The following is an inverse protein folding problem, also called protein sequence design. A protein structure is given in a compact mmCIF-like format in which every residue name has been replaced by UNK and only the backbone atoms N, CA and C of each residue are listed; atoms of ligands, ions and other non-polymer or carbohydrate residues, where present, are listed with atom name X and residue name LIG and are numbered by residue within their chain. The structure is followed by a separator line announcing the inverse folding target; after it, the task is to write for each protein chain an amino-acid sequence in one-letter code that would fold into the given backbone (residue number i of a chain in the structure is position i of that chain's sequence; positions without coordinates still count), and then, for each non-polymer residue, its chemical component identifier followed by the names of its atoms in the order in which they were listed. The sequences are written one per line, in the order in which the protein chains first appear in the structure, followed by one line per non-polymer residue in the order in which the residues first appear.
data_IF_569282575293
#
_entry.id   IF_569282575293
#
_cell.length_a   1.000
_cell.length_b   1.000
_cell.length_c   1.000
_cell.angle_alpha   90.00
_cell.angle_beta   90.00
_cell.angle_gamma   90.00
#
_symmetry.space_group_name_H-M   'P 1'
#
loop_
_entity.id
_entity.type
_entity.pdbx_description
1 polymer ?
#
# COMPACT_ATOMS: atom_id res chain seq x y z
N UNK A 1 37.20 -21.45 58.14
CA UNK A 1 37.54 -20.33 57.68
C UNK A 1 38.23 -20.41 55.60
N UNK A 2 38.36 -21.17 55.33
CA UNK A 2 38.85 -21.33 54.28
C UNK A 2 37.73 -21.69 53.21
N UNK A 3 36.72 -22.20 53.38
CA UNK A 3 35.39 -22.46 52.60
C UNK A 3 34.57 -20.99 52.32
N UNK A 4 34.75 -20.22 53.09
CA UNK A 4 34.49 -19.04 53.33
C UNK A 4 34.97 -18.20 52.35
N UNK A 5 36.61 -18.29 51.86
CA UNK A 5 37.40 -17.13 51.75
C UNK A 5 36.64 -17.60 49.99
N UNK A 6 36.92 -19.00 49.97
CA UNK A 6 36.52 -19.31 48.55
C UNK A 6 35.46 -19.20 47.79
N UNK A 7 34.36 -18.94 48.91
CA UNK A 7 32.72 -18.20 48.42
C UNK A 7 32.60 -16.91 48.25
N UNK A 8 33.72 -16.20 48.54
CA UNK A 8 33.96 -14.66 48.08
C UNK A 8 34.31 -14.01 47.46
N UNK A 9 35.36 -15.11 47.03
CA UNK A 9 36.06 -14.91 45.24
C UNK A 9 35.18 -15.58 44.35
N UNK A 10 34.75 -16.79 44.37
CA UNK A 10 33.79 -16.99 43.13
C UNK A 10 32.43 -15.90 43.21
N UNK A 11 32.10 -15.29 44.17
CA UNK A 11 30.83 -14.57 43.90
C UNK A 11 31.19 -12.80 43.12
N UNK A 12 32.70 -12.73 43.52
CA UNK A 12 33.28 -11.23 43.01
C UNK A 12 33.30 -12.07 41.23
N UNK A 13 34.28 -12.88 41.23
CA UNK A 13 34.56 -13.41 39.66
C UNK A 13 33.28 -13.39 39.02
N UNK A 14 31.95 -13.87 39.66
CA UNK A 14 31.10 -14.53 39.12
C UNK A 14 30.33 -12.67 38.43
N UNK A 15 30.18 -11.98 39.31
CA UNK A 15 29.71 -10.65 39.18
C UNK A 15 30.04 -9.49 38.37
N UNK A 16 31.74 -9.79 38.40
CA UNK A 16 32.70 -9.43 37.61
C UNK A 16 32.32 -9.40 35.96
N UNK A 17 32.52 -10.83 35.96
CA UNK A 17 31.96 -11.68 34.48
C UNK A 17 30.73 -11.10 34.04
N UNK A 18 29.72 -11.12 34.80
CA UNK A 18 28.45 -10.76 34.65
C UNK A 18 28.11 -8.84 34.33
N UNK A 19 29.06 -8.64 34.89
CA UNK A 19 29.30 -6.51 34.75
C UNK A 19 29.82 -6.51 33.42
N UNK A 20 30.87 -7.50 33.14
CA UNK A 20 31.33 -7.64 31.75
C UNK A 20 31.19 -8.25 30.54
N UNK A 21 30.22 -9.15 30.80
CA UNK A 21 29.20 -9.61 29.39
C UNK A 21 28.29 -8.29 29.33
N UNK A 22 27.62 -7.76 30.55
CA UNK A 22 26.03 -6.74 30.41
C UNK A 22 27.13 -5.42 29.43
N UNK A 23 28.54 -4.77 29.76
CA UNK A 23 28.98 -4.24 29.51
C UNK A 23 29.23 -4.33 27.93
N UNK A 24 29.48 -5.44 27.23
CA UNK A 24 29.72 -5.85 26.02
C UNK A 24 28.24 -5.96 25.36
N UNK A 25 27.38 -5.99 25.94
CA UNK A 25 25.95 -5.75 24.94
C UNK A 25 25.54 -4.62 25.05
N UNK A 26 26.51 -3.82 25.83
CA UNK A 26 25.91 -1.61 25.60
C UNK A 26 27.28 -1.02 24.88
N UNK A 27 27.81 -2.03 24.50
CA UNK A 27 28.61 -1.57 23.40
C UNK A 27 28.45 -0.80 21.92
N UNK A 28 27.69 -2.45 21.27
CA UNK A 28 27.04 -2.36 19.63
C UNK A 28 25.67 -1.63 20.22
N UNK A 29 25.28 -0.35 21.04
CA UNK A 29 23.44 -0.06 21.41
C UNK A 29 22.78 0.59 20.68
N UNK A 30 23.17 1.53 19.61
CA UNK A 30 22.79 2.23 19.03
C UNK A 30 21.90 1.67 17.95
N UNK A 31 22.51 1.14 16.80
CA UNK A 31 21.42 0.24 15.94
C UNK A 31 20.92 -0.81 16.35
N UNK A 32 20.98 -1.50 17.43
CA UNK A 32 20.66 -2.74 18.04
C UNK A 32 19.86 -1.85 18.81
N UNK A 33 19.43 -0.80 19.78
CA UNK A 33 18.13 -0.48 20.27
C UNK A 33 17.03 0.22 19.74
N UNK A 34 17.61 0.66 19.00
CA UNK A 34 16.86 1.39 17.66
C UNK A 34 15.84 0.15 16.99
N UNK A 35 16.42 -0.87 16.62
CA UNK A 35 15.90 -1.94 15.69
C UNK A 35 14.43 -2.57 17.08
N UNK A 36 15.63 -2.73 18.40
CA UNK A 36 14.96 -3.57 19.26
C UNK A 36 13.21 -2.09 19.50
N UNK A 37 13.39 -1.19 19.46
CA UNK A 37 12.57 0.12 20.07
C UNK A 37 11.55 0.42 19.10
N UNK A 38 11.99 0.02 17.27
CA UNK A 38 11.31 -0.19 16.23
C UNK A 38 10.34 -1.19 16.67
N UNK A 39 11.38 -2.52 16.91
CA UNK A 39 9.99 -4.19 16.19
C UNK A 39 8.93 -3.36 18.15
N UNK A 40 9.30 -3.19 18.88
CA UNK A 40 8.37 -2.36 19.99
C UNK A 40 7.49 -1.60 19.78
N UNK A 41 7.74 -0.57 18.94
CA UNK A 41 6.34 0.35 18.59
C UNK A 41 5.73 -1.00 17.38
N UNK A 42 6.25 -1.68 16.77
CA UNK A 42 5.17 -2.12 15.67
C UNK A 42 4.46 -3.53 16.74
N UNK A 43 4.85 -3.89 17.65
CA UNK A 43 3.81 -4.01 18.40
C UNK A 43 2.25 -4.71 18.96
N UNK A 44 1.95 -2.95 18.86
CA UNK A 44 0.79 -2.87 18.68
C UNK A 44 0.27 -1.74 17.81
N UNK A 45 -1.36 -1.67 17.13
CA UNK A 45 -1.54 -1.29 16.45
C UNK A 45 -2.84 -0.77 16.89
N UNK A 46 -3.57 0.85 16.77
CA UNK A 46 -4.41 1.53 17.33
C UNK A 46 -4.90 2.67 16.68
N UNK A 47 -6.16 2.86 16.92
CA UNK A 47 -6.61 4.18 15.80
C UNK A 47 -7.93 4.22 16.02
N UNK A 48 -8.57 5.09 15.11
CA UNK A 48 -9.90 5.68 14.87
C UNK A 48 -9.94 5.19 13.08
N UNK A 49 -11.39 4.73 12.76
CA UNK A 49 -11.62 4.55 11.75
C UNK A 49 -13.04 5.41 11.27
N UNK A 50 -13.00 5.87 10.05
CA UNK A 50 -14.63 6.43 9.55
C UNK A 50 -15.17 5.46 8.28
N UNK A 51 -16.39 5.74 8.44
CA UNK A 51 -17.24 4.66 7.34
C UNK A 51 -17.29 3.10 7.91
N UNK A 52 -16.92 2.71 9.37
CA UNK A 52 -17.03 1.56 9.67
C UNK A 52 -17.64 1.32 10.60
N UNK A 53 -19.05 0.00 10.13
CA UNK A 53 -19.66 -0.50 10.55
C UNK A 53 -19.93 -2.22 11.15
N UNK A 54 -20.26 -2.50 12.26
CA UNK A 54 -20.31 -3.62 12.54
C UNK A 54 -19.24 -4.19 13.54
N UNK A 55 -18.75 -5.41 13.74
CA UNK A 55 -17.64 -6.09 14.64
C UNK A 55 -17.37 -7.00 14.22
N UNK A 56 -15.89 -7.05 14.31
CA UNK A 56 -14.82 -8.39 13.76
C UNK A 56 -13.92 -8.64 14.89
N UNK A 57 -13.49 -9.77 15.19
CA UNK A 57 -11.85 -10.22 15.82
C UNK A 57 -11.28 -11.40 14.55
N UNK A 58 -9.98 -10.60 14.44
CA UNK A 58 -9.30 -11.34 13.33
C UNK A 58 -8.22 -11.88 14.74
N UNK A 59 -8.13 -13.37 13.94
CA UNK A 59 -7.15 -13.93 14.46
C UNK A 59 -6.10 -14.67 13.29
N UNK A 60 -4.53 -13.96 12.79
CA UNK A 60 -4.22 -14.32 12.00
C UNK A 60 -4.92 -14.58 10.55
N UNK A 61 -4.98 -15.79 9.83
CA UNK A 61 -5.39 -15.22 8.21
C UNK A 61 -6.94 -15.42 8.42
N UNK A 62 -7.76 -15.58 9.76
CA UNK A 62 -9.24 -16.01 9.88
C UNK A 62 -10.08 -14.66 10.40
N UNK A 63 -11.30 -13.93 9.76
CA UNK A 63 -11.61 -12.88 10.60
C UNK A 63 -13.07 -13.60 11.27
N UNK A 64 -13.66 -13.18 12.10
CA UNK A 64 -14.94 -13.48 12.57
C UNK A 64 -15.72 -12.15 12.79
N UNK A 65 -16.91 -12.24 12.58
CA UNK A 65 -17.82 -11.59 12.67
C UNK A 65 -18.73 -10.50 12.11
N UNK A 66 -19.63 -9.50 11.93
CA UNK A 66 -19.96 -8.87 10.85
C UNK A 66 -20.03 -6.98 11.28
N UNK A 67 -18.74 -6.86 10.02
CA UNK A 67 -18.47 -5.83 9.91
C UNK A 67 -18.13 -5.35 8.32
N UNK A 68 -18.25 -3.93 7.81
CA UNK A 68 -18.20 -3.55 6.60
C UNK A 68 -17.65 -1.78 7.17
N UNK A 69 -16.74 -1.71 6.02
CA UNK A 69 -16.14 -0.64 6.17
C UNK A 69 -15.76 -0.56 4.39
N UNK A 70 -16.10 0.82 4.44
CA UNK A 70 -15.85 1.32 3.10
C UNK A 70 -14.57 1.90 2.49
N UNK A 71 -14.24 2.02 1.47
CA UNK A 71 -12.64 2.57 0.68
C UNK A 71 -12.49 4.02 1.02
N UNK A 72 -13.72 4.76 0.87
CA UNK A 72 -13.88 6.48 0.94
C UNK A 72 -13.65 6.21 2.50
N UNK A 73 -13.85 5.69 3.41
CA UNK A 73 -13.29 5.36 5.11
C UNK A 73 -11.66 6.06 5.27
N UNK A 74 -11.34 6.58 6.23
CA UNK A 74 -10.10 7.32 6.14
C UNK A 74 -9.73 6.55 8.15
N UNK A 75 -8.45 6.37 8.13
CA UNK A 75 -7.77 5.69 9.26
C UNK A 75 -7.01 7.06 9.78
N UNK A 76 -7.08 7.02 11.04
CA UNK A 76 -5.78 7.94 11.88
C UNK A 76 -5.61 7.00 12.99
N UNK A 77 -4.25 6.63 12.70
CA UNK A 77 -3.92 5.78 14.78
C UNK A 77 -2.49 5.65 14.10
N UNK A 78 -1.61 4.64 15.35
CA UNK A 78 -0.45 4.16 15.27
C UNK A 78 -0.81 2.57 14.84
N UNK A 79 0.02 2.50 13.61
CA UNK A 79 -0.50 0.93 12.61
C UNK A 79 0.94 0.32 12.53
N UNK A 80 1.66 -0.52 12.85
CA UNK A 80 2.88 -1.17 12.94
C UNK A 80 3.89 -0.30 12.86
N UNK A 81 4.26 0.40 14.20
CA UNK A 81 5.49 1.32 14.13
C UNK A 81 4.94 2.90 13.48
N UNK A 82 3.69 2.66 12.86
CA UNK A 82 3.11 4.69 11.88
C UNK A 82 2.39 5.03 11.95
N UNK A 83 2.76 6.43 12.62
CA UNK A 83 1.69 7.11 12.78
C UNK A 83 1.75 7.59 11.62
N UNK A 84 -0.42 7.80 11.51
CA UNK A 84 -1.06 9.19 10.50
C UNK A 84 -2.06 8.39 9.46
N UNK A 85 -2.71 8.43 9.04
CA UNK A 85 -3.48 8.66 8.05
C UNK A 85 -3.38 7.45 7.55
N UNK A 86 -4.15 6.26 7.16
CA UNK A 86 -4.03 4.91 6.44
C UNK A 86 -5.28 4.66 6.15
N UNK A 87 -5.22 4.30 4.46
CA UNK A 87 -6.61 3.48 4.17
C UNK A 87 -6.99 2.27 4.17
N UNK A 88 -7.64 1.89 4.78
CA UNK A 88 -8.47 0.45 4.88
C UNK A 88 -9.68 0.11 4.56
N UNK A 89 -10.21 -0.85 3.65
CA UNK A 89 -10.92 -1.44 3.61
C UNK A 89 -11.08 -3.10 3.74
N UNK A 90 -12.66 -3.16 4.34
CA UNK A 90 -12.86 -4.36 5.17
C UNK A 90 -14.64 -5.01 4.58
N UNK A 91 -14.34 -6.22 4.27
CA UNK A 91 -15.86 -7.17 4.56
C UNK A 91 -15.73 -8.40 5.42
N UNK A 92 -16.24 -8.57 6.50
CA UNK A 92 -16.33 -9.58 7.56
C UNK A 92 -17.70 -9.88 7.29
N UNK A 93 -18.01 -11.17 7.04
CA UNK A 93 -19.54 -12.06 7.21
C UNK A 93 -19.23 -13.11 7.97
N UNK A 94 -19.75 -13.17 8.96
CA UNK A 94 -18.70 -14.41 9.61
C UNK A 94 -17.32 -14.94 9.89
N UNK A 95 -17.35 -15.60 8.90
CA UNK A 95 -15.98 -16.66 9.00
C UNK A 95 -14.99 -16.16 7.43
N UNK A 96 -15.77 -15.34 6.59
CA UNK A 96 -15.57 -14.68 5.53
C UNK A 96 -15.05 -13.56 5.62
N UNK A 97 -13.82 -12.98 5.43
CA UNK A 97 -13.27 -12.01 5.50
C UNK A 97 -12.13 -11.74 4.37
N UNK A 98 -12.32 -10.10 3.96
CA UNK A 98 -11.73 -9.39 2.92
C UNK A 98 -10.72 -8.76 3.46
N UNK A 99 -9.82 -8.01 3.63
CA UNK A 99 -8.70 -7.13 4.05
C UNK A 99 -7.86 -5.89 2.92
N UNK A 100 -8.24 -5.02 2.69
CA UNK A 100 -6.96 -4.20 2.32
C UNK A 100 -6.49 -3.16 3.17
N UNK A 101 -5.03 -2.85 3.51
CA UNK A 101 -4.37 -1.70 4.24
C UNK A 101 -3.78 -1.53 2.91
N UNK A 102 -3.63 -0.16 2.71
CA UNK A 102 -2.36 0.51 2.24
C UNK A 102 -1.55 1.68 3.23
N UNK A 103 -0.67 2.17 2.68
CA UNK A 103 0.41 2.50 3.96
C UNK A 103 0.34 4.17 3.99
N UNK A 104 0.79 4.36 4.78
CA UNK A 104 0.62 5.79 5.73
C UNK A 104 0.44 6.80 4.32
N UNK A 105 -0.65 7.44 4.26
CA UNK A 105 -1.11 8.47 2.86
C UNK A 105 -0.14 9.73 3.84
N UNK A 106 0.89 10.51 2.50
CA UNK A 106 1.32 11.30 2.76
C UNK A 106 0.18 12.27 3.06
N UNK A 107 0.53 13.72 4.30
CA UNK A 107 -0.29 14.31 4.88
C UNK A 107 -1.35 14.89 3.32
N UNK A 108 -2.13 15.57 3.23
CA UNK A 108 -2.74 15.95 2.11
C UNK A 108 -2.01 17.42 1.75
N UNK A 109 -1.10 17.94 2.61
CA UNK A 109 -0.68 18.98 2.39
C UNK A 109 0.69 19.03 1.40
N UNK A 110 1.29 17.66 1.62
CA UNK A 110 2.85 17.23 1.01
C UNK A 110 2.24 17.06 -0.75
N UNK A 111 0.87 17.07 -0.72
CA UNK A 111 0.57 16.53 -2.25
C UNK A 111 0.53 17.65 -3.05
N UNK A 112 -0.08 19.06 -2.08
CA UNK A 112 0.21 20.18 -2.86
C UNK A 112 1.52 20.61 -2.92
N UNK A 113 2.52 20.19 -1.78
CA UNK A 113 3.57 21.30 -2.26
C UNK A 113 4.43 20.65 -3.21
N UNK A 114 4.44 19.19 -3.25
CA UNK A 114 4.91 18.36 -4.36
C UNK A 114 4.02 18.92 -5.73
N UNK A 115 3.15 18.94 -6.10
CA UNK A 115 2.23 19.68 -6.90
C UNK A 115 2.74 21.07 -7.23
N UNK A 116 3.14 21.91 -6.00
CA UNK A 116 3.09 23.48 -6.52
C UNK A 116 4.90 23.44 -6.68
N UNK A 117 5.49 22.43 -6.08
CA UNK A 117 7.21 22.35 -6.62
C UNK A 117 7.28 22.21 -8.33
N UNK A 118 6.49 21.23 -8.41
CA UNK A 118 6.19 20.80 -10.49
C UNK A 118 6.17 22.15 -11.04
N UNK A 119 5.20 23.42 -10.91
CA UNK A 119 4.72 24.71 -11.67
C UNK A 119 6.55 25.20 -11.76
N UNK A 120 6.24 24.93 -13.33
CA UNK A 120 7.40 26.28 -14.45
C UNK A 120 7.44 27.54 -13.65
N UNK A 121 7.82 28.46 -14.05
CA UNK A 121 8.39 29.60 -13.67
C UNK A 121 6.53 30.61 -14.41
N UNK A 122 6.33 31.62 -13.61
CA UNK A 122 4.96 32.24 -13.97
C UNK A 122 5.44 33.57 -15.24
N UNK A 123 4.70 32.89 -16.45
CA UNK A 123 5.12 34.19 -17.23
C UNK A 123 4.62 33.53 -18.38
N UNK A 124 3.03 33.61 -18.59
CA UNK A 124 2.12 34.22 -19.60
C UNK A 124 0.69 33.90 -18.55
N UNK A 125 -0.17 34.73 -19.48
CA UNK A 125 -1.63 35.70 -18.70
C UNK A 125 -2.45 34.34 -19.04
N UNK A 126 -3.20 33.85 -18.14
CA UNK A 126 -4.25 32.70 -18.82
C UNK A 126 -5.88 34.09 -18.38
N UNK A 127 -6.74 34.05 -19.10
CA UNK A 127 -7.80 35.01 -19.23
C UNK A 127 -8.90 33.60 -18.85
N UNK A 128 -9.91 34.40 -18.47
CA UNK A 128 -10.82 33.98 -17.78
C UNK A 128 -11.75 32.58 -17.99
N UNK A 129 -12.67 32.10 -17.14
CA UNK A 129 -13.50 32.85 -16.25
C UNK A 129 -14.94 31.60 -15.62
N UNK A 130 -15.98 31.87 -14.98
CA UNK A 130 -17.01 31.27 -14.02
C UNK A 130 -17.27 30.26 -15.17
N UNK A 131 -18.05 29.35 -14.50
CA UNK A 131 -19.45 28.69 -14.52
C UNK A 131 -19.41 27.36 -14.13
N UNK A 132 -20.11 27.28 -12.32
CA UNK A 132 -21.28 27.34 -12.24
C UNK A 132 -22.40 25.81 -12.87
N UNK A 133 -22.84 25.69 -11.36
CA UNK A 133 -24.31 24.60 -11.23
C UNK A 133 -24.27 23.00 -11.32
N UNK A 134 -23.95 22.59 -9.88
CA UNK A 134 -25.48 22.06 -9.30
C UNK A 134 -25.84 20.75 -10.20
N UNK A 135 -26.17 19.70 -9.20
CA UNK A 135 -27.62 18.76 -8.94
C UNK A 135 -27.76 17.35 -9.97
N UNK A 136 -28.29 16.97 -9.19
CA UNK A 136 -28.74 15.43 -8.96
C UNK A 136 -29.19 14.26 -10.19
N UNK A 137 -29.10 12.83 -9.67
CA UNK A 137 -30.04 12.00 -9.43
C UNK A 137 -30.61 11.85 -10.61
N UNK A 138 -30.28 10.01 -10.78
CA UNK A 138 -31.08 9.47 -11.32
C UNK A 138 -31.05 7.83 -11.17
N UNK A 139 -31.78 6.65 -10.95
CA UNK A 139 -31.31 5.51 -10.67
C UNK A 139 -31.49 4.08 -11.65
N UNK A 140 -31.39 3.20 -11.30
CA UNK A 140 -31.60 1.77 -11.53
C UNK A 140 -31.70 1.39 -12.91
N UNK A 141 -31.39 -0.29 -12.44
CA UNK A 141 -31.35 -1.30 -13.39
C UNK A 141 -30.51 -2.26 -13.79
N UNK A 142 -30.63 -3.39 -13.78
CA UNK A 142 -30.01 -4.19 -13.73
C UNK A 142 -30.12 -5.22 -15.00
N UNK A 143 -28.99 -5.23 -16.08
CA UNK A 143 -29.01 -6.70 -16.36
C UNK A 143 -28.22 -6.47 -17.48
N UNK A 144 -26.78 -7.18 -17.21
CA UNK A 144 -25.70 -7.34 -18.12
C UNK A 144 -25.54 -8.55 -18.84
N UNK A 145 -25.41 -8.43 -20.16
CA UNK A 145 -25.70 -9.52 -21.37
C UNK A 145 -24.04 -9.67 -20.80
N UNK A 146 -23.39 -10.52 -21.78
CA UNK A 146 -22.04 -11.32 -21.28
C UNK A 146 -21.41 -10.69 -22.99
N UNK A 147 -20.43 -9.90 -22.40
CA UNK A 147 -19.92 -9.02 -23.44
C UNK A 147 -18.76 -9.58 -24.39
N UNK A 148 -19.11 -10.00 -25.66
CA UNK A 148 -18.00 -10.46 -26.31
C UNK A 148 -17.20 -9.67 -26.82
N UNK A 149 -15.93 -10.38 -26.64
CA UNK A 149 -14.35 -9.83 -26.48
C UNK A 149 -14.66 -9.09 -28.04
N UNK A 150 -15.13 -9.73 -29.47
CA UNK A 150 -14.98 -9.07 -30.36
C UNK A 150 -15.96 -7.66 -30.30
N UNK A 151 -16.86 -7.65 -29.42
CA UNK A 151 -17.41 -6.51 -29.55
C UNK A 151 -16.97 -5.35 -28.84
N UNK A 152 -16.04 -5.71 -28.04
CA UNK A 152 -15.04 -5.09 -27.56
C UNK A 152 -13.99 -3.96 -28.72
N UNK A 153 -13.21 -4.80 -29.37
CA UNK A 153 -12.62 -4.31 -30.67
C UNK A 153 -13.35 -3.53 -31.76
N UNK A 154 -14.75 -3.84 -32.29
CA UNK A 154 -15.58 -3.04 -32.58
C UNK A 154 -15.93 -1.82 -32.40
N UNK A 155 -16.07 -1.74 -30.75
CA UNK A 155 -16.18 -0.43 -30.20
C UNK A 155 -15.25 0.30 -30.25
N UNK A 156 -13.78 0.16 -30.15
CA UNK A 156 -12.76 0.81 -30.37
C UNK A 156 -12.76 1.02 -31.61
N UNK A 157 -12.41 0.35 -32.41
CA UNK A 157 -12.71 1.07 -33.98
C UNK A 157 -13.13 1.88 -33.78
N UNK A 158 -14.53 1.89 -33.58
CA UNK A 158 -15.91 2.80 -33.60
C UNK A 158 -15.54 3.95 -33.40
N UNK A 159 -14.76 3.62 -32.23
CA UNK A 159 -14.51 5.35 -31.26
C UNK A 159 -13.29 6.13 -32.42
N UNK A 160 -12.55 5.52 -32.90
CA UNK A 160 -11.69 5.94 -33.79
C UNK A 160 -12.12 6.59 -34.79
N UNK A 161 -13.27 5.78 -35.49
CA UNK A 161 -13.58 6.52 -36.88
C UNK A 161 -14.35 7.83 -36.91
N UNK A 162 -14.10 8.67 -37.79
CA UNK A 162 -14.30 9.77 -38.11
C UNK A 162 -16.28 9.79 -38.25
N UNK A 163 -16.94 11.15 -37.63
CA UNK A 163 -18.44 10.76 -37.65
C UNK A 163 -19.06 10.38 -39.32
N UNK A 164 -18.17 10.98 -40.34
CA UNK A 164 -18.70 10.68 -41.68
C UNK A 164 -17.91 9.27 -42.12
N UNK A 165 -17.09 9.37 -41.92
CA UNK A 165 -16.68 7.18 -41.85
C UNK A 165 -18.11 6.25 -41.37
N UNK A 166 -18.75 6.64 -40.19
CA UNK A 166 -19.64 5.73 -39.47
C UNK A 166 -20.76 5.85 -40.20
N UNK A 167 -20.85 7.01 -40.30
CA UNK A 167 -22.26 7.57 -41.68
C UNK A 167 -22.71 6.80 -42.82
N UNK A 168 -21.08 6.53 -43.05
CA UNK A 168 -20.90 5.46 -44.81
C UNK A 168 -20.83 3.86 -44.05
N UNK A 169 -21.04 3.57 -43.03
CA UNK A 169 -20.96 2.54 -42.61
C UNK A 169 -22.71 1.34 -43.14
N UNK A 170 -22.64 0.23 -43.63
CA UNK A 170 -23.88 -0.49 -44.38
C UNK A 170 -25.02 -0.18 -42.83
N UNK A 171 -24.41 -0.57 -41.81
CA UNK A 171 -25.02 -1.34 -40.96
C UNK A 171 -25.62 0.12 -39.88
N UNK A 172 -25.17 1.08 -39.91
CA UNK A 172 -25.98 2.89 -39.79
C UNK A 172 -26.58 3.20 -40.50
N UNK A 173 -26.41 2.88 -42.30
CA UNK A 173 -27.81 3.30 -43.13
C UNK A 173 -29.26 2.53 -42.69
N UNK A 174 -28.73 1.44 -42.18
CA UNK A 174 -30.27 0.63 -41.64
C UNK A 174 -31.19 0.88 -40.49
N UNK A 175 -30.24 1.92 -39.53
CA UNK A 175 -31.18 2.32 -38.83
C UNK A 175 -31.75 3.42 -38.98
N UNK A 176 -33.16 3.49 -38.27
CA UNK A 176 -34.34 4.55 -38.21
C UNK A 176 -33.53 6.29 -37.87
N UNK A 177 -34.21 7.17 -38.36
CA UNK A 177 -33.82 8.26 -38.16
C UNK A 177 -33.60 8.63 -36.16
N UNK A 178 -34.52 8.45 -35.47
CA UNK A 178 -34.65 8.75 -34.18
C UNK A 178 -33.13 7.69 -33.67
N UNK A 179 -32.59 6.48 -34.35
CA UNK A 179 -32.22 5.24 -33.81
C UNK A 179 -30.59 6.11 -34.02
N UNK A 180 -30.48 6.81 -35.63
CA UNK A 180 -29.51 7.70 -35.53
C UNK A 180 -28.91 8.74 -34.73
N UNK A 181 -29.49 9.53 -34.01
CA UNK A 181 -29.82 10.46 -33.41
C UNK A 181 -29.00 9.75 -32.43
N UNK A 182 -29.80 8.55 -31.42
CA UNK A 182 -29.23 8.02 -29.87
C UNK A 182 -28.31 7.48 -30.49
N UNK A 183 -27.60 7.09 -31.51
CA UNK A 183 -26.50 6.55 -31.13
C UNK A 183 -25.32 7.24 -31.59
N UNK A 184 -25.73 8.64 -32.67
CA UNK A 184 -25.10 9.94 -32.22
C UNK A 184 -24.66 10.57 -31.20
N UNK A 185 -25.51 10.37 -30.14
CA UNK A 185 -25.43 11.26 -28.88
C UNK A 185 -24.88 10.40 -27.66
N UNK A 186 -24.60 8.92 -27.99
CA UNK A 186 -24.27 8.03 -27.10
C UNK A 186 -22.94 8.32 -27.73
N UNK A 187 -22.43 7.98 -28.86
CA UNK A 187 -20.77 7.49 -29.51
C UNK A 187 -20.17 9.33 -28.81
N UNK A 188 -20.44 10.24 -29.39
CA UNK A 188 -20.31 11.75 -28.77
C UNK A 188 -19.98 11.73 -27.24
N UNK A 189 -20.92 11.24 -26.08
CA UNK A 189 -20.74 10.99 -25.23
C UNK A 189 -19.73 9.90 -24.81
N UNK A 190 -20.04 9.09 -25.60
CA UNK A 190 -18.14 8.22 -25.91
C UNK A 190 -17.02 8.80 -26.12
N UNK A 191 -17.15 9.83 -26.70
CA UNK A 191 -16.24 10.47 -27.63
C UNK A 191 -15.31 11.91 -26.37
N UNK A 192 -16.44 12.14 -25.84
CA UNK A 192 -16.26 13.35 -24.84
C UNK A 192 -15.48 12.70 -23.58
N UNK A 193 -15.83 11.26 -23.13
CA UNK A 193 -15.29 10.84 -21.95
C UNK A 193 -13.80 10.39 -22.44
N UNK A 194 -13.55 9.96 -23.96
CA UNK A 194 -12.30 9.45 -24.02
C UNK A 194 -11.12 10.94 -24.16
N UNK A 195 -12.02 12.45 -24.69
CA UNK A 195 -11.44 13.64 -24.45
C UNK A 195 -11.27 14.21 -23.35
N UNK A 196 -10.72 13.88 -22.66
CA UNK A 196 -9.43 13.84 -21.74
C UNK A 196 -8.46 14.43 -22.91
N UNK A 197 -7.75 15.71 -22.59
CA UNK A 197 -7.24 15.88 -23.80
C UNK A 197 -6.02 15.39 -23.50
N UNK A 198 -5.34 14.29 -23.89
CA UNK A 198 -3.92 13.94 -24.06
C UNK A 198 -3.31 14.24 -25.23
N UNK A 199 -3.05 15.81 -25.27
CA UNK A 199 -1.90 16.28 -26.32
C UNK A 199 -1.84 17.56 -25.18
N UNK A 200 -1.85 17.34 -23.80
CA UNK A 200 -1.04 18.76 -23.22
C UNK A 200 0.53 18.00 -23.08
N UNK A 201 1.94 18.66 -23.95
CA UNK A 201 2.99 17.79 -23.37
C UNK A 201 3.08 18.43 -22.12
N UNK A 202 2.54 18.97 -21.49
CA UNK A 202 2.80 19.12 -19.87
C UNK A 202 1.70 18.58 -18.53
N UNK A 203 1.09 17.83 -19.29
CA UNK A 203 0.82 16.50 -18.14
C UNK A 203 1.96 15.97 -17.35
N UNK A 204 2.24 16.08 -15.97
CA UNK A 204 2.94 15.15 -15.61
C UNK A 204 2.58 13.95 -15.93
N UNK A 205 4.12 12.82 -16.10
CA UNK A 205 3.73 11.62 -16.20
C UNK A 205 3.34 11.19 -14.85
N UNK A 206 2.56 10.09 -15.10
CA UNK A 206 2.22 9.46 -13.68
C UNK A 206 3.84 8.61 -12.71
N UNK A 207 4.23 10.09 -12.40
CA UNK A 207 5.13 9.93 -12.14
C UNK A 207 4.99 8.64 -10.75
N UNK A 208 6.01 7.68 -10.78
CA UNK A 208 5.81 6.37 -10.11
C UNK A 208 6.33 7.33 -8.60
N UNK A 209 5.07 6.81 -7.57
CA UNK A 209 4.66 7.63 -6.39
C UNK A 209 5.65 7.04 -5.62
N UNK A 210 6.56 7.68 -5.26
CA UNK A 210 7.73 6.63 -4.24
C UNK A 210 7.18 5.98 -3.03
N UNK A 211 7.28 4.96 -3.19
CA UNK A 211 6.81 3.73 -2.27
C UNK A 211 6.81 4.26 -0.53
N UNK A 212 5.95 4.50 0.28
CA UNK A 212 5.75 4.35 1.20
C UNK A 212 7.13 3.41 2.49
N UNK A 213 7.38 3.61 2.99
CA UNK A 213 7.99 3.44 4.13
C UNK A 213 7.95 1.58 4.35
N UNK A 214 6.34 2.08 5.08
CA UNK A 214 5.43 0.77 4.65
C UNK A 214 5.28 -0.32 4.28
N UNK A 215 5.29 0.23 2.42
CA UNK A 215 5.16 -0.76 1.70
C UNK A 215 6.76 -1.25 1.20
N UNK A 216 7.84 -0.52 1.38
CA UNK A 216 9.00 -1.28 1.39
C UNK A 216 9.91 -2.70 2.60
N UNK A 217 8.78 -1.62 3.70
CA UNK A 217 8.73 -2.81 4.49
C UNK A 217 8.02 -4.07 4.68
N UNK A 218 6.94 -4.50 3.49
CA UNK A 218 5.71 -5.16 3.06
C UNK A 218 5.01 -5.10 3.52
N UNK A 219 4.45 -4.47 4.90
CA UNK A 219 3.52 -4.32 5.77
C UNK A 219 2.18 -3.24 5.18
N UNK A 220 2.31 -3.38 3.84
CA UNK A 220 0.78 -3.35 3.39
C UNK A 220 0.64 -4.78 2.78
N UNK A 221 -1.01 -4.33 2.66
CA UNK A 221 -1.18 -5.97 2.29
C UNK A 221 -2.64 -6.00 1.92
N UNK A 222 -2.99 -7.11 0.84
CA UNK A 222 -4.27 -7.37 0.56
C UNK A 222 -4.44 -8.66 1.13
N UNK A 223 -5.07 -9.22 2.26
CA UNK A 223 -5.84 -10.26 2.76
C UNK A 223 -7.30 -11.29 2.23
N UNK A 224 -7.28 -12.15 1.67
CA UNK A 224 -8.17 -12.73 1.74
C UNK A 224 -8.70 -13.63 2.72
N UNK A 225 -9.83 -14.04 3.22
CA UNK A 225 -9.65 -15.32 4.07
C UNK A 225 -9.70 -16.39 3.00
N UNK A 226 -8.63 -17.75 3.84
CA UNK A 226 -8.66 -18.89 2.92
C UNK A 226 -9.77 -20.09 3.59
N UNK A 227 -10.73 -19.08 3.73
CA UNK A 227 -12.16 -20.19 3.31
C UNK A 227 -12.70 -19.37 1.84
N UNK A 228 -12.77 -18.16 1.58
CA UNK A 228 -13.09 -17.48 0.94
C UNK A 228 -12.85 -17.96 -0.93
N UNK A 229 -13.67 -17.97 -1.35
CA UNK A 229 -13.70 -19.23 -2.43
C UNK A 229 -12.81 -18.86 -3.45
N UNK A 230 -12.22 -20.09 -4.12
CA UNK A 230 -11.05 -20.30 -5.08
C UNK A 230 -11.68 -20.04 -6.20
N UNK A 231 -12.31 -18.68 -6.44
CA UNK A 231 -12.31 -17.94 -8.36
C UNK A 231 -11.37 -18.02 -8.94
N UNK A 232 -10.76 -18.82 -10.25
CA UNK A 232 -9.77 -19.04 -10.57
C UNK A 232 -9.15 -17.45 -10.97
N UNK A 233 -8.25 -17.33 -11.07
CA UNK A 233 -7.34 -15.95 -11.17
C UNK A 233 -7.95 -15.17 -12.40
N UNK A 234 -8.35 -15.63 -13.47
CA UNK A 234 -8.24 -15.61 -14.93
C UNK A 234 -9.70 -14.14 -15.19
N UNK A 235 -10.13 -14.25 -13.90
CA UNK A 235 -11.63 -13.32 -14.05
C UNK A 235 -11.94 -13.04 -13.23
N UNK A 236 -11.61 -11.72 -12.33
CA UNK A 236 -11.70 -10.82 -10.92
C UNK A 236 -11.85 -9.33 -11.41
N UNK A 237 -13.28 -8.94 -11.39
CA UNK A 237 -13.70 -7.77 -11.00
C UNK A 237 -13.69 -8.09 -9.29
N UNK A 238 -12.83 -7.13 -8.42
CA UNK A 238 -12.63 -7.56 -7.01
C UNK A 238 -13.95 -6.70 -6.98
N UNK A 239 -14.68 -7.19 -5.85
CA UNK A 239 -15.25 -6.61 -4.92
C UNK A 239 -14.77 -5.47 -4.47
N UNK A 240 -13.87 -5.65 -3.76
CA UNK A 240 -12.71 -4.45 -3.65
C UNK A 240 -12.17 -3.76 -4.65
N UNK A 241 -12.53 -3.22 -5.86
CA UNK A 241 -11.52 -2.13 -6.56
C UNK A 241 -10.58 -1.13 -6.55
N UNK A 242 -9.49 -1.98 -6.36
CA UNK A 242 -8.50 -1.03 -6.00
C UNK A 242 -7.80 -1.13 -7.73
N UNK A 243 -7.48 0.04 -8.25
CA UNK A 243 -6.90 0.11 -9.57
C UNK A 243 -5.31 -0.36 -9.63
N UNK A 244 -4.55 -0.34 -8.17
CA UNK A 244 -3.19 -0.67 -7.87
C UNK A 244 -3.43 -2.24 -8.26
N UNK A 245 -1.84 -2.59 -8.53
CA UNK A 245 -1.29 -4.16 -8.86
C UNK A 245 -1.43 -4.02 -7.22
N UNK A 246 -1.75 -5.56 -7.41
CA UNK A 246 -1.34 -6.48 -5.50
C UNK A 246 0.11 -6.27 -5.46
N UNK A 247 0.91 -5.93 -4.71
CA UNK A 247 2.33 -5.83 -4.01
C UNK A 247 2.36 -7.62 -3.79
N UNK A 248 1.62 -8.25 -3.25
CA UNK A 248 1.37 -9.57 -3.06
C UNK A 248 0.62 -10.11 -4.24
N UNK A 249 1.42 -11.00 -5.42
CA UNK A 249 0.63 -12.36 -6.18
C UNK A 249 1.32 -13.38 -5.43
N UNK A 250 0.22 -13.51 -4.19
CA UNK A 250 0.51 -14.95 -3.26
C UNK A 250 -0.20 -14.70 -1.88
N UNK A 251 0.81 -15.40 -0.86
CA UNK A 251 -0.09 -15.54 0.35
C UNK A 251 0.16 -14.02 1.17
N UNK A 252 -1.04 -13.89 2.44
CA UNK A 252 -0.39 -12.76 3.01
C UNK A 252 1.63 -12.70 3.98
N UNK A 253 1.42 -11.93 4.47
CA UNK A 253 2.61 -11.72 5.03
C UNK A 253 2.94 -12.13 6.08
N UNK A 254 3.77 -12.77 6.47
CA UNK A 254 3.96 -13.43 8.36
C UNK A 254 3.52 -12.55 9.57
N UNK A 255 3.45 -11.35 9.27
CA UNK A 255 3.06 -10.22 10.19
C UNK A 255 1.92 -10.20 10.10
N UNK A 256 0.53 -10.49 9.51
CA UNK A 256 -0.25 -10.63 8.78
C UNK A 256 -0.51 -11.90 9.34
N UNK A 257 -0.07 -12.82 9.32
CA UNK A 257 -0.58 -14.15 10.12
C UNK A 257 -0.73 -14.22 11.38
N UNK A 258 -0.36 -13.59 12.13
CA UNK A 258 0.28 -13.41 13.85
C UNK A 258 -0.34 -12.92 14.53
N UNK A 259 -0.89 -11.29 13.63
CA UNK A 259 -2.06 -10.36 13.91
C UNK A 259 -3.35 -10.99 14.75
N UNK A 260 -3.51 -10.20 15.90
CA UNK A 260 -4.88 -10.36 16.53
C UNK A 260 -5.14 -8.95 17.02
N UNK A 261 -6.53 -8.62 15.90
CA UNK A 261 -7.21 -7.52 16.08
C UNK A 261 -8.96 -7.41 16.15
N UNK A 262 -8.80 -6.76 16.69
CA UNK A 262 -10.50 -6.10 17.08
C UNK A 262 -10.63 -4.98 16.54
N UNK A 263 -12.07 -4.64 15.74
CA UNK A 263 -12.48 -3.67 14.58
C UNK A 263 -14.18 -3.32 15.27
N UNK A 264 -14.02 -2.58 15.82
CA UNK A 264 -15.63 -1.81 16.26
C UNK A 264 -16.05 -0.72 15.99
N UNK A 265 -17.16 -0.45 15.22
CA UNK A 265 -18.08 0.71 14.92
C UNK A 265 -19.57 0.48 14.16
N UNK A 266 -19.97 1.58 14.60
CA UNK A 266 -21.56 2.06 14.15
C UNK A 266 -21.56 2.95 13.32
N UNK A 267 -20.74 3.96 13.10
CA UNK A 267 -20.46 4.90 11.86
C UNK A 267 -19.14 5.35 11.61
N UNK A 268 -18.22 5.61 12.60
CA UNK A 268 -17.42 5.81 12.64
C UNK A 268 -16.60 4.38 13.97
N UNK A 269 -15.47 3.79 13.84
CA UNK A 269 -15.10 2.57 15.01
C UNK A 269 -13.44 3.18 15.50
N UNK A 270 -13.02 2.08 16.31
CA UNK A 270 -12.12 1.96 16.52
C UNK A 270 -11.86 0.31 16.42
N UNK A 271 -10.17 0.53 15.89
CA UNK A 271 -9.27 -0.47 16.45
C UNK A 271 -8.45 -0.78 17.20
N UNK A 272 -8.08 -2.25 17.40
CA UNK A 272 -7.02 -2.39 17.98
C UNK A 272 -6.35 -3.68 17.80
N UNK A 273 -5.21 -3.86 17.59
CA UNK A 273 -3.98 -4.89 17.35
C UNK A 273 -2.79 -5.22 18.07
N UNK A 274 -2.74 -6.59 18.15
CA UNK A 274 -1.55 -7.16 18.68
C UNK A 274 -0.78 -7.98 17.86
N UNK A 275 0.09 -7.61 17.26
CA UNK A 275 1.09 -8.69 16.24
C UNK A 275 2.10 -9.58 17.33
N UNK A 276 1.50 -10.44 17.27
CA UNK A 276 2.49 -11.72 18.14
C UNK A 276 3.83 -12.12 17.43
N UNK A 277 3.75 -12.28 16.14
CA UNK A 277 4.98 -12.49 15.45
C UNK A 277 6.13 -11.17 15.94
N UNK A 278 5.50 -9.53 15.88
CA UNK A 278 6.28 -9.11 16.12
C UNK A 278 7.22 -9.02 18.15
N UNK A 279 6.57 -9.42 18.63
CA UNK A 279 6.79 -9.53 19.69
C UNK A 279 7.97 -11.21 19.93
N UNK A 280 7.67 -12.20 19.07
CA UNK A 280 8.79 -12.81 18.69
C UNK A 280 9.39 -12.48 17.93
N UNK A 281 10.13 -11.66 17.15
CA UNK A 281 10.94 -10.72 16.30
C UNK A 281 11.95 -9.94 17.48
N UNK A 282 10.62 -9.23 18.42
CA UNK A 282 11.66 -8.71 19.57
C UNK A 282 12.28 -9.56 20.81
N UNK A 283 11.74 -10.52 21.39
CA UNK A 283 12.16 -11.74 21.78
C UNK A 283 13.31 -12.49 21.50
N UNK A 284 13.39 -13.05 20.03
CA UNK A 284 14.49 -13.13 19.61
C UNK A 284 15.83 -12.66 18.77
N UNK A 285 15.08 -10.76 18.78
CA UNK A 285 16.36 -9.69 19.20
C UNK A 285 17.58 -9.74 20.28
N UNK A 286 16.81 -9.86 21.55
CA UNK A 286 17.43 -10.35 22.34
C UNK A 286 18.93 -11.43 22.54
N UNK A 287 18.14 -12.20 21.44
CA UNK A 287 19.83 -13.64 21.15
C UNK A 287 20.38 -13.05 20.04
N UNK A 288 20.20 -12.46 19.46
CA UNK A 288 20.23 -11.96 17.56
C UNK A 288 19.57 -12.59 16.75
N UNK A 289 18.72 -12.98 17.03
CA UNK A 289 17.86 -13.55 15.96
C UNK A 289 16.92 -12.70 15.36
N UNK A 290 16.45 -12.62 14.33
CA UNK A 290 15.54 -12.32 13.27
C UNK A 290 15.03 -12.61 12.63
N UNK A 291 13.65 -13.74 13.33
CA UNK A 291 12.64 -14.34 12.33
C UNK A 291 11.82 -13.40 11.49
N UNK A 292 12.06 -11.92 11.57
CA UNK A 292 10.93 -11.53 10.33
C UNK A 292 11.59 -10.99 9.38
N UNK A 293 13.00 -11.17 9.53
CA UNK A 293 13.82 -10.15 8.12
C UNK A 293 13.28 -9.06 8.06
N UNK A 294 12.53 -8.08 8.65
CA UNK A 294 11.87 -7.25 8.75
C UNK A 294 13.03 -5.97 9.45
N UNK A 295 14.04 -6.38 10.37
CA UNK A 295 15.36 -5.38 10.38
C UNK A 295 15.41 -5.10 9.50
N UNK A 296 15.28 -4.70 8.14
CA UNK A 296 16.62 -3.85 7.47
C UNK A 296 17.52 -3.63 7.95
N UNK A 297 18.75 -3.81 6.97
CA UNK A 297 19.89 -3.53 6.95
C UNK A 297 20.11 -1.92 6.44
N UNK A 298 19.49 -0.86 7.64
CA UNK A 298 20.09 0.48 7.75
C UNK A 298 21.63 0.09 7.44
N UNK A 299 21.83 -0.86 7.59
CA UNK A 299 23.18 -1.63 7.82
C UNK A 299 24.14 -2.13 6.61
N UNK A 300 24.25 -0.86 5.26
CA UNK A 300 24.92 -0.44 4.11
C UNK A 300 24.36 -1.82 2.84
N UNK A 301 24.03 -0.97 1.78
CA UNK A 301 23.58 -1.72 0.55
C UNK A 301 24.74 -2.59 -0.25
N UNK A 302 25.31 -2.72 0.92
CA UNK A 302 27.00 -3.27 0.67
C UNK A 302 26.94 -5.01 0.94
N UNK A 303 25.81 -4.92 2.11
CA UNK A 303 25.98 -6.45 2.30
C UNK A 303 25.49 -7.09 1.66
N UNK A 304 24.66 -6.90 0.57
CA UNK A 304 23.91 -8.18 -0.66
C UNK A 304 25.12 -7.74 -1.50
N UNK A 305 25.95 -6.83 -1.83
CA UNK A 305 26.68 -7.01 -2.95
C UNK A 305 27.71 -7.76 -3.10
N UNK A 306 27.95 -8.52 -4.16
CA UNK A 306 29.03 -9.73 -4.28
C UNK A 306 30.58 -9.11 -3.82
N UNK A 307 31.70 -9.78 -3.56
CA UNK A 307 32.89 -9.21 -3.28
C UNK A 307 33.23 -8.33 -4.82
N UNK A 308 32.85 -9.22 -5.71
CA UNK A 308 33.48 -7.87 -6.71
C UNK A 308 32.82 -6.44 -6.73
N UNK A 309 31.43 -6.62 -6.26
CA UNK A 309 30.82 -5.35 -6.48
C UNK A 309 31.29 -4.41 -5.57
N UNK A 310 31.43 -5.14 -4.23
CA UNK A 310 31.88 -4.12 -2.85
C UNK A 310 33.34 -3.87 -3.55
N UNK A 311 34.17 -4.25 -3.94
CA UNK A 311 35.04 -3.89 -4.77
C UNK A 311 35.08 -2.96 -5.71
N UNK A 312 34.14 -2.94 -6.66
CA UNK A 312 33.71 -2.01 -7.43
C UNK A 312 33.23 -0.39 -6.45
N UNK A 313 32.16 -0.70 -5.44
CA UNK A 313 31.63 0.08 -4.69
C UNK A 313 32.87 0.86 -3.54
N UNK A 314 33.98 0.07 -3.75
CA UNK A 314 35.20 1.02 -2.80
C UNK A 314 36.16 1.61 -3.23
N UNK A 315 35.49 1.61 -5.12
CA UNK A 315 36.50 2.51 -5.62
C UNK A 315 35.63 3.83 -6.43
N UNK A 316 34.34 3.66 -5.97
CA UNK A 316 33.49 5.09 -6.20
C UNK A 316 33.88 6.12 -5.18
N UNK A 317 33.83 7.59 -5.82
CA UNK A 317 34.02 8.40 -4.85
C UNK A 317 32.66 8.75 -4.06
N UNK A 318 32.80 9.66 -2.56
CA UNK A 318 32.00 9.23 -1.81
C UNK A 318 30.75 10.26 -2.41
N UNK A 319 30.64 11.19 -3.63
CA UNK A 319 29.53 11.24 -4.42
C UNK A 319 28.39 10.39 -5.20
N UNK A 320 29.77 9.50 -5.77
CA UNK A 320 29.24 8.85 -6.78
C UNK A 320 28.72 7.50 -6.29
N UNK A 321 28.80 7.33 -4.54
CA UNK A 321 28.42 5.92 -3.81
C UNK A 321 27.23 6.92 -3.36
N UNK A 322 26.71 8.07 -3.24
CA UNK A 322 25.52 8.35 -2.47
C UNK A 322 24.65 8.51 -4.04
N UNK A 323 24.93 8.91 -5.58
CA UNK A 323 24.08 8.85 -6.41
C UNK A 323 24.10 7.55 -6.46
N UNK A 324 24.74 6.82 -6.42
CA UNK A 324 24.77 5.10 -6.48
C UNK A 324 23.26 4.66 -5.50
N UNK A 325 23.37 4.88 -4.33
CA UNK A 325 22.55 4.87 -3.30
C UNK A 325 21.17 5.48 -3.82
N UNK A 326 21.35 6.60 -4.00
CA UNK A 326 19.90 7.10 -4.21
C UNK A 326 18.94 6.20 -5.58
N UNK A 327 20.08 5.79 -6.23
CA UNK A 327 20.09 4.85 -7.79
C UNK A 327 19.28 3.86 -7.57
N UNK A 328 19.89 3.01 -6.62
CA UNK A 328 19.17 1.78 -5.51
C UNK A 328 17.54 2.06 -5.55
N UNK A 329 17.68 2.91 -3.95
CA UNK A 329 16.36 3.52 -3.88
C UNK A 329 15.58 3.46 -5.01
N UNK A 330 15.56 4.34 -5.79
CA UNK A 330 14.54 4.64 -7.06
C UNK A 330 14.27 2.94 -8.04
N UNK A 331 15.57 2.21 -8.27
CA UNK A 331 15.26 1.14 -8.80
C UNK A 331 14.53 0.29 -8.05
N UNK A 332 14.94 0.23 -6.64
CA UNK A 332 13.60 -0.83 -5.50
C UNK A 332 12.20 -0.20 -5.70
N UNK A 333 11.73 1.10 -6.28
CA UNK A 333 10.86 1.55 -6.07
C UNK A 333 10.08 1.17 -7.20
N UNK A 334 11.06 0.76 -8.24
CA UNK A 334 10.21 0.73 -9.43
C UNK A 334 10.26 -1.04 -9.70
N UNK A 335 10.14 -1.64 -9.31
CA UNK A 335 10.45 -3.08 -9.50
C UNK A 335 9.03 -3.85 -8.71
N UNK A 336 8.42 -4.58 -10.19
CA UNK A 336 6.59 -4.75 -10.14
C UNK A 336 6.57 -5.75 -8.70
#
# INVERSE_FOLDING_TARGET
MQKLFFARIRLKVVARIVLLLSSLLFLQCATYWNNRLADSADLVSVGIQTESYGASLRTGPVDFGIQYKSAEGKDLGLRQGYTGPFSSQSFVAFVLGSEILEGPRPAENERIRDQEQLKPPPGLPDKSDANDSTDRDNPGSNANPEVDPKALQQLEKLKQMSMEEIEALPAYQQLSPEQKEQFRKQLQKLKEQTTIPTNDPTAPAVHPRKPSEMELRKKTYKARSPLGTNVPFQKKNPLLKSDKEPISKGFAPLSYLTTIELKLGLFGGVYFAFHAGELVDLLAGFVGLDPMDDDAPLANPASNLTEEQRKQLEKLTPEQRKQLEEYQRQQQSNRP
#
